data_IF_061466470801
#
_entry.id   IF_061466470801
#
_cell.length_a   1.000
_cell.length_b   1.000
_cell.length_c   1.000
_cell.angle_alpha   90.00
_cell.angle_beta   90.00
_cell.angle_gamma   90.00
#
_symmetry.space_group_name_H-M   'P 1'
#
loop_
_entity.id
_entity.type
_entity.pdbx_description
1 polymer ?
#
# COMPACT_ATOMS: atom_id res chain seq x y z
N UNK A 1 0.45 -56.87 26.73
CA UNK A 1 0.94 -56.04 26.23
C UNK A 1 -0.05 -55.26 25.84
N UNK A 2 -0.49 -54.24 25.79
CA UNK A 2 -1.50 -53.73 24.81
C UNK A 2 -0.81 -52.18 24.25
N UNK A 3 -0.79 -52.21 23.12
CA UNK A 3 -0.18 -51.07 22.30
C UNK A 3 -0.86 -49.91 22.27
N UNK A 4 -1.20 -48.67 23.25
CA UNK A 4 -2.20 -47.77 22.71
C UNK A 4 -1.35 -47.10 21.77
N UNK A 5 -2.61 -47.17 20.90
CA UNK A 5 -2.16 -46.31 19.84
C UNK A 5 -3.29 -45.01 19.65
N UNK A 6 -3.12 -43.89 20.52
CA UNK A 6 -3.31 -42.65 20.39
C UNK A 6 -2.75 -41.92 19.25
N UNK A 7 -3.81 -41.94 18.32
CA UNK A 7 -3.88 -41.46 17.19
C UNK A 7 -4.05 -39.97 17.53
N UNK A 8 -3.26 -39.23 17.41
CA UNK A 8 -3.47 -37.39 17.90
C UNK A 8 -3.83 -36.95 16.64
N UNK A 9 -4.90 -36.51 16.56
CA UNK A 9 -5.88 -36.03 15.55
C UNK A 9 -5.61 -34.67 15.48
N UNK A 10 -4.32 -33.85 15.17
CA UNK A 10 -4.31 -32.32 14.92
C UNK A 10 -4.12 -31.76 13.72
N UNK A 11 -5.59 -32.35 13.12
CA UNK A 11 -5.68 -31.49 11.76
C UNK A 11 -6.15 -30.11 12.14
N UNK A 12 -5.19 -28.88 11.75
CA UNK A 12 -5.30 -27.65 11.03
C UNK A 12 -6.81 -27.04 11.27
N UNK A 13 -6.19 -26.01 12.08
CA UNK A 13 -7.14 -24.91 12.13
C UNK A 13 -6.14 -24.29 11.33
N UNK A 14 -7.43 -24.30 9.78
CA UNK A 14 -6.74 -22.97 8.69
C UNK A 14 -7.83 -22.19 8.88
N UNK A 15 -7.21 -21.39 10.16
CA UNK A 15 -7.54 -19.94 10.74
C UNK A 15 -7.64 -19.32 9.08
N UNK A 16 -8.80 -18.45 8.85
CA UNK A 16 -8.85 -17.97 7.49
C UNK A 16 -8.29 -16.57 8.21
N UNK A 17 -6.72 -16.10 7.90
CA UNK A 17 -5.80 -14.66 8.06
C UNK A 17 -6.78 -13.98 7.47
N UNK A 18 -7.61 -13.05 8.12
CA UNK A 18 -8.72 -11.97 7.64
C UNK A 18 -7.82 -10.44 7.49
N UNK A 19 -6.65 -10.89 6.65
CA UNK A 19 -6.08 -9.22 6.30
C UNK A 19 -5.98 -8.65 7.23
N UNK A 20 -5.59 -7.08 7.08
CA UNK A 20 -6.96 -6.39 6.65
C UNK A 20 -6.62 -5.53 5.31
N UNK A 21 -7.68 -5.03 4.69
CA UNK A 21 -7.94 -3.89 3.57
C UNK A 21 -6.32 -2.51 4.10
N UNK A 22 -6.03 -2.41 3.40
CA UNK A 22 -4.91 -1.72 3.75
C UNK A 22 -5.24 -0.32 3.50
N UNK A 23 -5.46 0.65 4.25
CA UNK A 23 -6.44 2.17 4.78
C UNK A 23 -4.99 2.92 2.90
N UNK A 24 -5.36 3.59 2.38
CA UNK A 24 -4.98 4.01 1.02
C UNK A 24 -3.92 5.25 1.59
N UNK A 25 -3.01 6.10 0.56
CA UNK A 25 -2.75 7.08 1.20
C UNK A 25 -3.49 7.98 0.16
N UNK A 26 -3.42 9.50 0.11
CA UNK A 26 -4.24 10.49 -0.86
C UNK A 26 -3.50 11.16 -1.59
N UNK A 27 -3.96 11.37 -3.28
CA UNK A 27 -3.13 11.72 -4.22
C UNK A 27 -4.05 12.89 -4.83
N UNK A 28 -3.69 14.35 -4.25
CA UNK A 28 -4.04 15.53 -5.15
C UNK A 28 -3.97 15.02 -6.90
N UNK A 29 -4.85 14.98 -7.42
CA UNK A 29 -4.61 15.17 -8.77
C UNK A 29 -5.82 15.65 -9.49
N UNK A 30 -5.78 16.30 -10.91
CA UNK A 30 -6.92 17.00 -11.71
C UNK A 30 -8.11 18.19 -10.96
N UNK A 31 -7.50 18.59 -9.37
CA UNK A 31 -8.42 19.46 -8.24
C UNK A 31 -9.09 18.08 -7.93
N UNK A 32 -9.01 17.26 -7.66
CA UNK A 32 -9.72 15.62 -6.78
C UNK A 32 -8.94 15.03 -5.87
N UNK A 33 -8.92 14.86 -4.53
CA UNK A 33 -8.42 14.29 -3.71
C UNK A 33 -9.01 12.55 -4.24
N UNK A 34 -7.79 11.72 -4.23
CA UNK A 34 -8.30 10.65 -4.28
C UNK A 34 -8.03 9.66 -3.76
N UNK A 35 -7.88 8.26 -3.44
CA UNK A 35 -7.17 7.27 -3.18
C UNK A 35 -6.15 6.73 -3.94
N UNK A 36 -4.71 6.45 -3.54
CA UNK A 36 -3.97 5.40 -4.08
C UNK A 36 -4.01 4.31 -3.25
N UNK A 37 -3.98 3.21 -4.73
CA UNK A 37 -3.45 2.04 -4.10
C UNK A 37 -2.08 1.48 -4.55
N UNK A 38 -1.21 2.23 -3.76
CA UNK A 38 0.18 1.94 -3.99
C UNK A 38 1.01 2.97 -2.87
N UNK A 39 2.37 2.61 -2.27
CA UNK A 39 2.62 3.33 -1.29
C UNK A 39 4.20 3.63 -1.97
N UNK A 40 4.06 4.83 -2.15
CA UNK A 40 5.46 5.33 -3.14
C UNK A 40 6.65 5.88 -2.28
N UNK A 41 6.37 5.68 -1.04
CA UNK A 41 7.46 6.22 0.48
C UNK A 41 7.76 5.39 1.24
N UNK A 42 7.20 3.66 0.82
CA UNK A 42 7.73 2.79 1.41
C UNK A 42 8.90 2.22 0.57
N UNK A 43 9.01 2.52 -0.86
CA UNK A 43 9.94 2.52 -1.74
C UNK A 43 11.42 3.80 -1.67
N UNK A 44 11.25 4.84 -1.21
CA UNK A 44 12.19 5.13 -0.18
C UNK A 44 13.30 4.23 0.91
N UNK A 45 12.66 3.62 1.65
CA UNK A 45 13.52 2.91 2.39
C UNK A 45 14.17 2.09 1.60
N UNK A 46 15.54 1.72 1.87
CA UNK A 46 16.40 0.80 2.00
C UNK A 46 17.87 0.87 2.94
N UNK A 47 18.89 0.37 2.26
CA UNK A 47 20.31 0.15 3.41
C UNK A 47 20.70 1.48 3.67
N UNK A 48 20.35 2.15 2.63
CA UNK A 48 21.07 3.84 3.02
C UNK A 48 20.12 4.78 3.83
N UNK A 49 18.99 4.36 3.30
CA UNK A 49 17.72 5.28 4.28
C UNK A 49 16.59 4.03 4.78
N UNK A 50 17.08 4.07 6.04
CA UNK A 50 16.48 2.88 6.94
C UNK A 50 15.14 3.61 7.15
N UNK A 51 13.96 2.57 7.15
CA UNK A 51 12.73 3.28 7.80
C UNK A 51 12.71 3.39 9.11
N UNK A 52 12.33 4.67 9.47
CA UNK A 52 12.01 4.33 11.18
C UNK A 52 11.39 4.40 11.83
N UNK A 53 11.68 3.43 12.30
CA UNK A 53 10.89 2.59 13.15
C UNK A 53 10.08 3.24 14.44
N UNK A 54 10.57 4.48 14.78
CA UNK A 54 10.42 5.12 15.90
C UNK A 54 9.05 6.18 15.65
N UNK A 55 9.19 6.35 14.23
CA UNK A 55 8.79 7.23 13.98
C UNK A 55 6.91 6.71 13.28
N UNK A 56 7.08 5.55 12.33
CA UNK A 56 5.62 5.21 12.39
C UNK A 56 5.29 4.69 13.42
N UNK A 57 4.62 4.64 14.00
CA UNK A 57 3.56 3.81 15.06
C UNK A 57 3.18 2.76 14.22
N UNK A 58 2.85 1.57 15.48
CA UNK A 58 1.71 0.43 14.49
C UNK A 58 0.37 1.38 15.18
N UNK A 59 -0.94 1.74 14.39
CA UNK A 59 -2.20 1.67 14.61
C UNK A 59 -2.90 1.41 14.73
N UNK A 60 -3.32 -0.19 13.30
CA UNK A 60 -4.47 -0.49 13.08
C UNK A 60 -4.07 -1.61 12.49
N UNK A 61 -4.75 -2.97 12.19
CA UNK A 61 -4.47 -3.56 10.99
C UNK A 61 -4.51 -3.38 9.70
N UNK A 62 -5.25 -2.35 9.40
CA UNK A 62 -5.69 -1.94 8.17
C UNK A 62 -4.89 -0.67 7.95
N UNK A 63 -3.97 0.01 8.90
CA UNK A 63 -2.46 0.70 8.13
C UNK A 63 -1.61 0.26 9.33
N UNK A 64 -0.70 -1.07 8.57
CA UNK A 64 0.57 -1.02 9.19
C UNK A 64 1.41 -0.77 8.81
N UNK A 65 1.82 0.32 7.90
CA UNK A 65 2.80 0.82 7.58
C UNK A 65 3.21 2.06 8.63
N UNK A 66 1.83 2.61 9.74
CA UNK A 66 2.26 3.60 10.51
C UNK A 66 1.77 4.94 10.28
N UNK A 67 1.32 5.03 8.71
CA UNK A 67 1.13 6.33 8.78
C UNK A 67 -0.10 6.80 7.47
N UNK A 68 -0.52 7.63 6.87
CA UNK A 68 -1.08 8.09 6.11
C UNK A 68 -0.08 9.14 5.12
N UNK A 69 0.01 9.12 3.75
CA UNK A 69 0.69 10.33 3.36
C UNK A 69 -0.20 10.90 2.16
N UNK A 70 -0.05 12.22 2.20
CA UNK A 70 -1.20 12.93 1.16
C UNK A 70 0.26 13.30 -0.05
N UNK A 71 0.04 12.87 -1.32
CA UNK A 71 0.47 12.91 -2.47
C UNK A 71 0.24 14.30 -3.24
N UNK A 72 0.47 15.11 -4.46
CA UNK A 72 0.16 15.80 -5.41
C UNK A 72 0.99 15.36 -6.57
N UNK A 73 0.01 15.54 -7.83
CA UNK A 73 0.28 15.94 -8.94
C UNK A 73 0.53 17.15 -9.62
N UNK A 74 1.71 17.81 -9.87
CA UNK A 74 1.70 18.88 -10.58
C UNK A 74 2.80 19.27 -11.56
N UNK A 75 2.48 19.72 -12.60
CA UNK A 75 3.71 20.02 -14.14
C UNK A 75 4.13 18.36 -14.36
N UNK A 76 3.41 17.29 -14.04
CA UNK A 76 3.52 15.86 -14.82
C UNK A 76 4.49 15.04 -13.20
N UNK A 77 4.88 16.18 -12.50
CA UNK A 77 5.88 15.37 -11.39
C UNK A 77 4.83 15.09 -9.99
N UNK A 78 5.10 14.33 -9.39
CA UNK A 78 4.94 13.28 -8.33
C UNK A 78 5.68 14.47 -6.87
N UNK A 79 4.87 14.58 -5.72
CA UNK A 79 5.08 15.73 -4.56
C UNK A 79 4.73 14.96 -4.09
N UNK A 80 5.40 14.58 -2.32
CA UNK A 80 5.17 14.80 -0.72
C UNK A 80 4.62 15.60 -0.71
N UNK A 81 3.51 15.65 -0.09
CA UNK A 81 2.89 17.37 0.48
C UNK A 81 2.75 16.90 2.38
N UNK A 82 2.05 15.74 2.61
CA UNK A 82 2.15 15.82 3.98
C UNK A 82 2.19 13.84 4.40
N UNK A 83 2.54 13.86 5.55
CA UNK A 83 2.68 12.55 6.42
C UNK A 83 1.68 12.76 7.39
N UNK A 84 0.62 12.00 8.26
CA UNK A 84 0.01 12.09 9.38
C UNK A 84 0.50 10.08 10.09
N UNK A 85 0.05 10.07 11.41
CA UNK A 85 -0.05 8.98 12.36
C UNK A 85 -0.75 8.22 11.06
N UNK A 86 -0.50 6.79 10.71
CA UNK A 86 -1.49 6.38 10.62
C UNK A 86 -2.84 5.56 11.02
N UNK A 87 -3.85 6.46 12.08
CA UNK A 87 -4.57 6.30 12.75
C UNK A 87 -5.89 5.84 12.15
N UNK A 88 -6.66 5.13 12.65
CA UNK A 88 -7.69 4.30 11.78
C UNK A 88 -9.10 5.10 12.52
N UNK A 89 -8.69 6.35 13.09
CA UNK A 89 -9.54 7.54 13.63
C UNK A 89 -9.85 8.81 12.99
N UNK A 90 -10.38 9.71 12.60
CA UNK A 90 -10.28 11.23 12.57
C UNK A 90 -9.49 12.29 13.90
N UNK A 91 -8.43 13.14 12.97
CA UNK A 91 -7.55 13.86 13.41
C UNK A 91 -6.34 12.88 13.71
N UNK A 92 -6.14 12.43 12.92
CA UNK A 92 -4.78 11.87 13.08
C UNK A 92 -3.40 13.24 13.58
N UNK A 93 -2.66 13.11 13.82
CA UNK A 93 -1.47 14.05 14.30
C UNK A 93 -0.38 13.81 13.01
N UNK A 94 -0.07 15.20 12.69
CA UNK A 94 0.57 15.41 11.74
C UNK A 94 2.94 15.01 12.17
N UNK A 95 2.86 13.64 11.03
CA UNK A 95 4.23 13.36 11.16
C UNK A 95 5.53 14.99 10.24
N UNK A 96 6.38 15.26 10.93
CA UNK A 96 7.10 16.36 10.22
C UNK A 96 8.11 15.50 9.21
N UNK A 97 7.43 16.16 8.03
CA UNK A 97 8.33 15.51 6.89
C UNK A 97 10.27 15.50 7.16
N UNK A 98 10.83 16.47 7.67
CA UNK A 98 11.68 16.20 8.66
C UNK A 98 12.17 15.38 9.39
N UNK A 99 11.50 14.34 10.00
CA UNK A 99 11.51 12.85 10.30
C UNK A 99 12.16 12.21 9.43
N UNK A 100 12.05 12.06 8.08
CA UNK A 100 12.02 11.63 7.05
C UNK A 100 13.41 12.24 5.96
N UNK A 101 13.12 13.50 6.18
CA UNK A 101 14.11 14.13 4.92
C UNK A 101 14.53 15.30 5.68
N UNK A 102 15.39 15.60 6.57
CA UNK A 102 16.01 16.37 7.09
C UNK A 102 15.99 17.74 6.81
N UNK A 103 16.37 17.76 5.54
CA UNK A 103 17.28 19.19 5.12
C UNK A 103 16.06 19.55 4.38
N UNK A 104 15.03 19.16 4.36
CA UNK A 104 13.77 19.45 2.97
C UNK A 104 12.29 20.10 3.66
N UNK A 105 11.67 20.36 3.16
CA UNK A 105 10.29 21.01 3.62
C UNK A 105 9.85 20.79 2.48
N UNK A 106 8.26 20.61 2.74
CA UNK A 106 7.33 20.04 1.99
C UNK A 106 6.62 21.40 1.07
N UNK A 107 6.25 21.17 -0.50
CA UNK A 107 5.97 19.87 -1.05
C UNK A 107 7.65 19.19 -1.52
N UNK A 108 7.92 17.97 -1.19
CA UNK A 108 9.27 17.04 -1.57
C UNK A 108 8.97 16.48 -3.24
N UNK A 109 9.83 16.90 -4.01
CA UNK A 109 9.69 15.99 -5.35
C UNK A 109 10.38 14.16 -5.14
N UNK A 110 9.46 13.84 -5.63
CA UNK A 110 9.38 12.66 -5.42
C UNK A 110 10.19 11.63 -6.74
N UNK A 111 11.52 12.53 -6.65
CA UNK A 111 12.84 11.87 -7.71
C UNK A 111 12.89 10.14 -7.40
N UNK A 112 12.80 9.84 -6.36
CA UNK A 112 13.06 8.35 -6.09
C UNK A 112 11.76 7.38 -6.37
N UNK A 113 11.11 7.22 -6.53
CA UNK A 113 9.95 6.74 -6.78
C UNK A 113 9.83 6.36 -8.56
N UNK A 114 9.89 5.40 -8.98
CA UNK A 114 9.52 4.87 -9.86
C UNK A 114 8.85 3.17 -10.08
N UNK A 115 7.39 3.54 -10.43
CA UNK A 115 6.51 2.39 -10.38
C UNK A 115 5.51 3.06 -10.92
N UNK A 116 4.35 1.96 -10.64
CA UNK A 116 2.80 2.70 -11.11
C UNK A 116 1.83 3.06 -9.72
N UNK A 117 1.27 4.30 -9.72
CA UNK A 117 0.11 4.73 -8.98
C UNK A 117 -0.96 4.46 -9.88
N UNK A 118 -1.74 3.13 -8.69
CA UNK A 118 -3.46 2.91 -9.18
C UNK A 118 -4.36 3.36 -8.07
N UNK A 119 -5.44 4.35 -8.90
CA UNK A 119 -6.53 5.17 -8.51
C UNK A 119 -7.69 4.11 -8.94
N UNK A 120 -8.39 4.00 -7.59
CA UNK A 120 -9.76 3.36 -8.11
C UNK A 120 -10.93 4.58 -8.56
N UNK A 121 -11.57 4.32 -9.11
CA UNK A 121 -12.91 5.55 -9.64
C UNK A 121 -13.90 4.50 -9.85
N UNK A 122 -14.95 5.10 -9.28
CA UNK A 122 -16.33 4.30 -9.25
C UNK A 122 -16.94 3.96 -7.82
N UNK A 123 -17.58 2.70 -8.61
CA UNK A 123 -17.89 1.57 -7.23
C UNK A 123 -17.34 0.51 -7.06
N UNK A 124 -17.16 0.12 -5.89
CA UNK A 124 -16.28 -1.51 -5.92
C UNK A 124 -17.30 -2.42 -6.69
N UNK A 125 -16.36 -2.97 -6.98
CA UNK A 125 -17.28 -4.23 -8.06
C UNK A 125 -16.92 -5.80 -7.32
N UNK A 126 -15.85 -5.59 -6.67
CA UNK A 126 -15.35 -7.13 -5.95
C UNK A 126 -14.71 -6.65 -4.84
N UNK A 127 -15.19 -7.25 -3.86
CA UNK A 127 -14.45 -6.95 -2.57
C UNK A 127 -13.62 -7.84 -2.13
N UNK A 128 -12.30 -7.55 -2.23
CA UNK A 128 -10.67 -8.41 -1.75
C UNK A 128 -10.62 -8.02 -0.31
N UNK A 129 -10.32 -8.62 0.66
CA UNK A 129 -10.13 -7.89 2.07
C UNK A 129 -8.74 -7.95 2.54
N UNK A 130 -7.82 -8.47 1.25
CA UNK A 130 -6.13 -8.30 1.28
C UNK A 130 -5.45 -6.96 0.41
N UNK A 131 -4.61 -6.04 1.10
CA UNK A 131 -4.01 -5.45 0.44
C UNK A 131 -4.84 -4.39 -0.29
N UNK A 132 -4.73 -3.92 -1.23
CA UNK A 132 -5.62 -3.49 -1.97
C UNK A 132 -5.98 -3.83 -3.32
N UNK A 133 -5.93 -5.11 -2.95
CA UNK A 133 -6.97 -5.95 -3.72
C UNK A 133 -8.00 -6.12 -4.30
N UNK A 134 -9.14 -5.24 -3.95
CA UNK A 134 -10.21 -4.97 -4.36
C UNK A 134 -10.41 -4.27 -5.65
N UNK A 135 -11.17 -4.57 -6.39
CA UNK A 135 -11.64 -4.38 -7.84
C UNK A 135 -12.76 -3.02 -7.96
N UNK A 136 -12.92 -2.27 -8.50
CA UNK A 136 -13.73 -0.64 -8.90
C UNK A 136 -13.88 -1.16 -10.31
N UNK A 137 -15.03 -0.08 -10.75
CA UNK A 137 -15.48 0.23 -12.29
C UNK A 137 -14.64 0.51 -12.55
N UNK A 138 -13.97 1.68 -12.69
CA UNK A 138 -12.44 1.90 -13.36
C UNK A 138 -11.28 2.17 -12.80
N UNK A 139 -10.32 1.85 -12.96
CA UNK A 139 -8.93 2.58 -12.42
C UNK A 139 -8.10 2.72 -13.32
N UNK A 140 -7.32 3.91 -12.79
CA UNK A 140 -6.61 5.00 -13.55
C UNK A 140 -5.31 4.27 -13.07
N UNK A 141 -4.29 4.40 -13.89
CA UNK A 141 -2.72 3.57 -13.87
C UNK A 141 -1.67 5.09 -14.15
N UNK A 142 -1.01 5.50 -13.37
CA UNK A 142 -0.72 6.34 -13.50
C UNK A 142 0.83 5.88 -13.46
N UNK A 143 1.60 5.54 -14.47
CA UNK A 143 2.87 5.59 -14.92
C UNK A 143 4.20 6.39 -13.94
N UNK A 144 5.03 6.36 -13.16
CA UNK A 144 5.56 7.27 -13.08
C UNK A 144 7.74 6.82 -13.28
N UNK A 145 8.42 7.60 -13.45
CA UNK A 145 9.68 7.17 -13.43
C UNK A 145 10.44 8.61 -13.02
N UNK A 146 11.16 8.03 -12.30
CA UNK A 146 11.97 9.26 -11.14
C UNK A 146 11.26 10.33 -11.14
N UNK A 147 9.76 10.09 -9.88
CA UNK A 147 9.14 11.25 -10.08
C UNK A 147 8.05 11.50 -10.83
N UNK A 148 8.35 11.54 -12.45
CA UNK A 148 7.51 11.95 -13.10
C UNK A 148 6.57 11.08 -13.97
N UNK A 149 5.48 11.49 -14.64
CA UNK A 149 4.51 10.82 -15.44
C UNK A 149 5.04 10.74 -16.64
N UNK A 150 5.00 9.60 -16.81
CA UNK A 150 5.75 8.90 -18.22
C UNK A 150 4.30 8.46 -19.03
N UNK A 151 3.36 7.51 -18.68
CA UNK A 151 2.13 7.25 -19.02
C UNK A 151 0.85 7.25 -18.38
N UNK A 152 -0.27 7.28 -18.35
CA UNK A 152 -1.55 7.23 -18.59
C UNK A 152 -2.30 6.34 -18.99
N UNK A 153 -3.01 5.13 -18.31
CA UNK A 153 -3.96 4.05 -18.56
C UNK A 153 -5.49 3.94 -18.16
N UNK A 154 -6.18 4.22 -18.44
CA UNK A 154 -7.39 4.07 -17.59
C UNK A 154 -8.46 3.00 -17.90
N UNK A 155 -8.69 1.86 -17.16
CA UNK A 155 -8.78 0.21 -17.23
C UNK A 155 -10.12 0.55 -17.10
N UNK A 156 -11.33 0.18 -18.23
CA UNK A 156 -12.97 0.36 -17.02
C UNK A 156 -12.72 -1.04 -17.17
N UNK A 157 -13.24 -1.87 -16.00
CA UNK A 157 -14.07 -3.01 -15.82
C UNK A 157 -14.89 -3.88 -15.47
N UNK A 158 -15.84 -2.55 -16.41
CA UNK A 158 -17.65 -2.96 -15.79
C UNK A 158 -17.99 -4.17 -16.69
N UNK A 159 -17.67 -4.27 -17.81
CA UNK A 159 -17.54 -5.05 -18.95
C UNK A 159 -17.09 -6.44 -19.03
N UNK A 160 -15.78 -6.43 -17.90
CA UNK A 160 -14.71 -7.60 -18.40
C UNK A 160 -15.11 -8.59 -17.25
N UNK A 161 -14.91 -9.94 -17.71
CA UNK A 161 -14.34 -11.00 -16.84
C UNK A 161 -13.16 -10.42 -15.49
N UNK A 162 -14.12 -10.59 -14.56
CA UNK A 162 -12.50 -10.23 -13.39
C UNK A 162 -12.38 -11.65 -12.51
N UNK A 163 -11.50 -11.48 -12.36
CA UNK A 163 -10.55 -12.72 -11.90
C UNK A 163 -11.08 -13.13 -10.47
N UNK A 164 -10.63 -14.12 -10.28
CA UNK A 164 -11.45 -14.56 -8.53
C UNK A 164 -11.28 -13.83 -7.52
N UNK A 165 -11.88 -14.34 -6.74
CA UNK A 165 -11.27 -13.28 -5.05
C UNK A 165 -10.20 -14.06 -4.59
N UNK A 166 -10.11 -14.75 -5.13
CA UNK A 166 -8.75 -15.99 -4.36
C UNK A 166 -7.59 -15.71 -5.74
N UNK A 167 -7.57 -15.59 -6.65
CA UNK A 167 -6.31 -14.94 -7.36
C UNK A 167 -6.17 -13.36 -7.06
N UNK A 168 -6.54 -12.69 -6.77
CA UNK A 168 -6.83 -11.55 -6.28
C UNK A 168 -6.28 -11.54 -5.06
N UNK A 169 -6.53 -12.04 -4.27
CA UNK A 169 -5.75 -12.67 -2.85
C UNK A 169 -4.54 -13.06 -2.37
N UNK A 170 -4.23 -13.79 -3.80
CA UNK A 170 -2.65 -14.37 -3.75
C UNK A 170 -1.78 -13.15 -4.29
N UNK A 171 -1.87 -12.59 -5.58
CA UNK A 171 -1.44 -11.76 -5.70
C UNK A 171 -1.19 -10.75 -4.70
N UNK A 172 -2.32 -10.23 -4.29
CA UNK A 172 -1.48 -9.05 -3.18
C UNK A 172 -0.79 -9.93 -1.95
N UNK A 173 -1.03 -11.16 -1.46
CA UNK A 173 -0.08 -12.00 -0.66
C UNK A 173 1.30 -12.04 -1.42
N UNK A 174 1.35 -12.63 -2.26
CA UNK A 174 2.99 -12.19 -3.26
C UNK A 174 3.55 -10.76 -3.44
N UNK A 175 2.84 -9.94 -3.26
CA UNK A 175 3.39 -8.21 -3.14
C UNK A 175 3.99 -8.33 -1.16
N UNK A 176 2.98 -8.63 -0.70
CA UNK A 176 3.66 -8.40 0.74
C UNK A 176 4.68 -9.12 1.12
N UNK A 177 4.87 -10.75 0.71
CA UNK A 177 6.54 -11.19 0.85
C UNK A 177 7.43 -10.77 0.05
N UNK A 178 7.00 -10.11 -1.26
CA UNK A 178 8.50 -9.67 -2.16
C UNK A 178 9.08 -8.30 -1.07
N UNK A 179 7.74 -7.41 -0.61
CA UNK A 179 7.93 -6.47 0.52
C UNK A 179 8.99 -6.60 1.73
N UNK A 180 8.44 -7.73 2.12
CA UNK A 180 9.06 -8.62 3.54
C UNK A 180 10.34 -8.77 3.02
N UNK A 181 10.31 -9.67 2.13
CA UNK A 181 12.02 -10.07 1.90
C UNK A 181 12.96 -9.21 1.21
N UNK A 182 12.89 -8.03 0.97
CA UNK A 182 13.41 -6.35 0.86
C UNK A 182 13.56 -5.62 1.78
N UNK A 183 12.56 -5.82 2.73
CA UNK A 183 12.49 -4.75 4.02
C UNK A 183 12.71 -5.03 4.98
N UNK A 184 12.46 -6.02 5.69
CA UNK A 184 12.27 -6.78 6.92
C UNK A 184 13.59 -8.14 7.26
N UNK A 185 13.82 -8.76 6.23
CA UNK A 185 14.52 -9.56 6.00
C UNK A 185 15.63 -9.72 4.78
N UNK A 186 16.03 -8.97 4.67
CA UNK A 186 16.90 -8.94 3.46
C UNK A 186 17.90 -9.86 3.47
N UNK A 187 17.74 -11.54 2.56
CA UNK A 187 18.66 -12.26 2.52
C UNK A 187 20.24 -11.88 2.59
N UNK A 188 21.17 -12.60 3.39
CA UNK A 188 22.48 -12.69 3.30
C UNK A 188 23.42 -13.33 1.97
#
# INVERSE_FOLDING_TARGET
MKKIVTTLFLIMLTGNVLATAQYPDILVYQGKNQPIFTNPLESYFDKQHPRPKNVFKFSCTANWRGYVATWKIEENDLYLVKLVEGSCGEDAPEIPITTIFPEQQAPIKANWFSGTLRIPLGKRLQYVHMGYGSIYEKELFLTIENGKIVNEELVDNSTKELPTRHERTLEELRKLKEWEDTTVSPKQ
#
